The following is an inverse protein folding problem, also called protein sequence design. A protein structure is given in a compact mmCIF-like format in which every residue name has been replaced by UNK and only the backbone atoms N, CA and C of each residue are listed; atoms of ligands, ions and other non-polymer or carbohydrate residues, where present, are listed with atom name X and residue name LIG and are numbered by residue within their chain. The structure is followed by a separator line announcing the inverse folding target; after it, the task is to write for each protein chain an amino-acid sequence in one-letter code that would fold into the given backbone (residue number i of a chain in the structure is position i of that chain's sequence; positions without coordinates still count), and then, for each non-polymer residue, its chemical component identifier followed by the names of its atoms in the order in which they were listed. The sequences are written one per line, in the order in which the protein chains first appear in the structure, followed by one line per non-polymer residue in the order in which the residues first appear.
data_IF_362229468817
#
_entry.id   IF_362229468817
#
_cell.length_a   1.000
_cell.length_b   1.000
_cell.length_c   1.000
_cell.angle_alpha   90.00
_cell.angle_beta   90.00
_cell.angle_gamma   90.00
#
_symmetry.space_group_name_H-M   'P 1'
#
loop_
_entity.id
_entity.type
_entity.pdbx_description
1 polymer ?
#
# COMPACT_ATOMS: atom_id res chain seq x y z
N UNK A 1 -7.08 -44.04 -16.81
CA UNK A 1 -8.20 -43.27 -16.96
C UNK A 1 -8.96 -43.22 -15.54
N UNK A 2 -9.36 -42.40 -15.00
CA UNK A 2 -9.19 -41.06 -14.71
C UNK A 2 -8.41 -40.19 -13.55
N UNK A 3 -7.70 -39.61 -13.57
CA UNK A 3 -6.96 -38.64 -13.48
C UNK A 3 -8.18 -37.19 -12.96
N UNK A 4 -7.10 -36.74 -11.60
CA UNK A 4 -7.18 -35.66 -11.07
C UNK A 4 -8.30 -35.43 -10.00
N UNK A 5 -8.41 -35.72 -9.08
CA UNK A 5 -8.59 -35.67 -7.65
C UNK A 5 -8.06 -34.16 -7.19
N UNK A 6 -8.91 -33.33 -7.58
CA UNK A 6 -8.71 -31.95 -7.15
C UNK A 6 -8.48 -31.31 -5.57
N UNK A 7 -7.22 -31.31 -5.63
CA UNK A 7 -6.90 -31.38 -3.42
C UNK A 7 -7.50 -29.51 -3.67
N UNK A 8 -8.64 -28.99 -3.02
CA UNK A 8 -10.03 -27.67 -2.99
C UNK A 8 -8.57 -27.78 -1.52
N UNK A 9 -8.38 -26.06 -0.95
CA UNK A 9 -8.04 -26.29 -0.03
C UNK A 9 -9.30 -25.89 0.69
N UNK A 10 -9.05 -26.88 1.89
CA UNK A 10 -10.44 -27.19 2.73
C UNK A 10 -10.11 -25.83 4.21
N UNK A 11 -10.74 -24.93 3.99
CA UNK A 11 -10.36 -23.85 5.03
C UNK A 11 -11.04 -23.92 6.02
N UNK A 12 -10.61 -24.40 6.91
CA UNK A 12 -11.13 -25.16 8.69
C UNK A 12 -12.07 -23.18 8.66
N UNK A 13 -13.02 -23.81 9.86
CA UNK A 13 -13.90 -22.35 10.43
C UNK A 13 -12.97 -22.50 12.12
N UNK A 14 -12.23 -21.43 11.89
CA UNK A 14 -11.78 -20.34 12.57
C UNK A 14 -12.92 -20.66 14.27
N UNK A 15 -12.60 -22.23 14.75
CA UNK A 15 -12.94 -22.12 16.34
C UNK A 15 -12.75 -20.84 17.20
N UNK A 16 -13.65 -20.08 17.66
CA UNK A 16 -13.63 -19.20 18.64
C UNK A 16 -12.70 -19.51 19.56
N UNK A 17 -11.54 -18.90 19.54
CA UNK A 17 -10.74 -19.02 20.76
C UNK A 17 -10.97 -17.30 21.59
N UNK A 18 -11.62 -17.86 22.80
CA UNK A 18 -11.76 -16.53 23.64
C UNK A 18 -10.57 -16.70 24.50
N UNK A 19 -9.52 -15.34 24.92
CA UNK A 19 -8.88 -15.13 25.62
C UNK A 19 -7.61 -14.41 25.41
N UNK A 20 -7.06 -13.92 23.84
CA UNK A 20 -5.89 -13.08 23.78
C UNK A 20 -6.62 -11.98 23.22
N UNK A 21 -5.91 -11.12 23.89
CA UNK A 21 -6.36 -9.56 24.29
C UNK A 21 -6.35 -9.14 22.49
N UNK A 22 -7.38 -9.03 21.80
CA UNK A 22 -7.40 -8.33 20.84
C UNK A 22 -6.96 -7.41 20.22
N UNK A 23 -6.01 -7.07 19.80
CA UNK A 23 -5.09 -5.91 19.08
C UNK A 23 -6.43 -4.53 18.64
N UNK A 24 -5.96 -3.27 19.64
CA UNK A 24 -7.00 -2.38 19.28
C UNK A 24 -7.72 -2.37 17.49
N UNK A 25 -8.47 -2.94 17.65
CA UNK A 25 -9.41 -3.35 16.16
C UNK A 25 -8.84 -2.05 15.24
N UNK A 26 -7.97 -2.79 14.48
CA UNK A 26 -7.06 -1.89 13.67
C UNK A 26 -8.13 -1.14 12.63
N UNK A 27 -8.44 0.66 13.00
CA UNK A 27 -8.85 1.62 12.28
C UNK A 27 -8.38 1.13 10.93
N UNK A 28 -8.80 1.70 9.96
CA UNK A 28 -8.84 1.36 8.34
C UNK A 28 -7.61 2.62 7.97
N UNK A 29 -6.45 1.60 7.16
CA UNK A 29 -5.66 2.54 6.98
C UNK A 29 -5.94 3.32 5.66
N UNK A 30 -6.09 4.40 5.56
CA UNK A 30 -6.48 5.81 5.06
C UNK A 30 -5.12 5.80 3.99
N UNK A 31 -3.98 5.92 4.27
CA UNK A 31 -2.83 6.36 3.71
C UNK A 31 -1.09 5.76 3.49
N UNK A 32 -0.38 5.68 2.78
CA UNK A 32 1.00 5.41 2.95
C UNK A 32 1.27 5.96 5.15
N UNK A 33 0.54 7.07 5.45
CA UNK A 33 1.41 7.45 6.47
C UNK A 33 0.64 7.02 7.84
N UNK A 34 -0.41 5.73 7.53
CA UNK A 34 -1.02 5.76 8.50
C UNK A 34 0.14 5.39 9.37
N UNK A 35 -0.22 5.08 10.83
CA UNK A 35 0.70 3.86 11.50
C UNK A 35 0.46 2.89 12.02
N UNK A 36 1.02 1.71 11.64
CA UNK A 36 2.60 1.59 11.70
C UNK A 36 2.89 1.57 10.81
N UNK A 37 4.18 2.79 10.50
CA UNK A 37 4.92 3.08 9.29
C UNK A 37 5.61 1.95 8.58
N UNK A 38 4.92 1.68 7.16
CA UNK A 38 5.71 0.33 6.87
C UNK A 38 7.23 0.63 7.12
N UNK A 39 7.99 -0.25 7.34
CA UNK A 39 9.63 -0.62 7.64
C UNK A 39 10.19 -0.26 6.41
N UNK A 40 9.66 -0.91 4.65
CA UNK A 40 10.07 -0.67 3.80
C UNK A 40 9.91 0.90 3.11
N UNK A 41 9.42 1.68 4.16
CA UNK A 41 9.00 3.02 3.33
C UNK A 41 10.57 3.78 3.98
N UNK A 42 11.03 3.66 5.08
CA UNK A 42 12.30 4.28 5.84
C UNK A 42 13.54 3.67 4.37
N UNK A 43 13.43 2.32 4.24
CA UNK A 43 14.40 1.85 3.22
C UNK A 43 14.36 2.63 2.11
N UNK A 44 13.53 3.04 1.66
CA UNK A 44 12.99 3.99 0.33
C UNK A 44 13.45 4.80 0.53
N UNK A 45 13.42 5.43 1.76
CA UNK A 45 13.86 6.78 1.97
C UNK A 45 15.31 6.92 1.82
N UNK A 46 16.06 6.15 2.77
CA UNK A 46 17.86 6.09 2.54
C UNK A 46 18.25 5.76 1.68
N UNK A 47 17.79 4.93 0.66
CA UNK A 47 18.13 4.17 -0.23
C UNK A 47 18.06 5.95 -1.61
N UNK A 48 16.97 6.44 -1.19
CA UNK A 48 16.83 7.69 -2.26
C UNK A 48 17.77 8.48 -1.69
N UNK A 49 18.14 8.58 -0.32
CA UNK A 49 18.93 9.92 -0.36
C UNK A 49 20.41 9.74 -0.32
N UNK A 50 21.10 8.02 -0.25
CA UNK A 50 22.29 7.64 -0.69
C UNK A 50 22.41 8.03 -1.95
N UNK A 51 21.21 7.16 -3.10
CA UNK A 51 21.57 7.17 -4.56
C UNK A 51 21.85 8.84 -4.37
N UNK A 52 20.63 9.53 -3.93
CA UNK A 52 20.75 11.26 -4.26
C UNK A 52 22.68 11.98 -4.16
N UNK A 53 22.89 11.27 -2.72
CA UNK A 53 24.31 11.99 -2.28
C UNK A 53 25.36 11.25 -3.60
N UNK A 54 25.26 9.90 -3.77
CA UNK A 54 26.23 9.54 -4.32
C UNK A 54 25.57 9.97 -5.84
N UNK A 55 25.04 10.22 -6.31
CA UNK A 55 24.82 10.59 -8.13
C UNK A 55 25.05 12.35 -8.39
N UNK A 56 24.35 13.18 -7.11
CA UNK A 56 24.48 14.54 -7.37
C UNK A 56 25.76 14.94 -7.15
N UNK A 57 26.34 14.22 -5.60
CA UNK A 57 28.11 14.50 -5.01
C UNK A 57 28.85 13.67 -5.30
N UNK A 58 29.22 13.22 -6.29
CA UNK A 58 30.46 12.18 -6.35
C UNK A 58 30.02 11.46 -8.12
N UNK A 59 28.93 10.85 -8.94
CA UNK A 59 29.15 10.57 -10.04
C UNK A 59 29.11 12.24 -10.81
N UNK A 60 27.90 13.02 -10.87
CA UNK A 60 27.76 13.91 -11.90
C UNK A 60 29.29 14.97 -12.22
N UNK A 61 29.60 15.33 -10.75
CA UNK A 61 30.85 16.03 -10.24
C UNK A 61 32.37 15.36 -11.11
N UNK A 62 32.20 14.04 -11.19
CA UNK A 62 33.32 13.17 -12.63
C UNK A 62 33.12 13.60 -13.63
N UNK A 63 31.79 13.75 -13.96
CA UNK A 63 31.84 13.68 -15.70
C UNK A 63 32.23 14.86 -15.79
N UNK A 64 32.73 15.24 -17.05
CA UNK A 64 33.76 16.09 -18.60
C UNK A 64 32.81 17.11 -18.17
N UNK A 65 32.86 18.37 -18.29
CA UNK A 65 32.56 19.19 -18.10
C UNK A 65 31.36 20.05 -18.75
N UNK A 66 31.44 19.52 -20.61
CA UNK A 66 30.56 19.44 -21.55
C UNK A 66 29.09 18.43 -20.86
N UNK A 67 29.41 17.29 -20.01
CA UNK A 67 28.23 16.56 -19.53
C UNK A 67 27.88 16.78 -18.50
N UNK A 68 28.69 17.77 -17.59
CA UNK A 68 28.11 17.98 -16.43
C UNK A 68 26.68 18.62 -16.22
N UNK A 69 26.55 19.81 -16.82
CA UNK A 69 25.89 20.53 -16.51
C UNK A 69 24.58 19.65 -17.52
N UNK A 70 24.39 18.87 -18.36
CA UNK A 70 23.15 18.37 -19.29
C UNK A 70 23.04 17.26 -18.14
N UNK A 71 23.55 16.51 -17.63
CA UNK A 71 23.69 15.23 -16.46
C UNK A 71 22.72 15.79 -15.45
N UNK A 72 23.46 16.88 -14.55
CA UNK A 72 22.65 17.70 -13.41
C UNK A 72 21.07 18.33 -13.86
N UNK A 73 20.95 18.71 -14.99
CA UNK A 73 19.80 19.26 -15.09
C UNK A 73 18.41 18.00 -15.42
N UNK A 74 19.14 17.18 -16.66
CA UNK A 74 18.27 16.16 -16.73
C UNK A 74 18.38 15.43 -15.65
N UNK A 75 18.79 14.24 -14.73
CA UNK A 75 19.21 13.61 -14.17
C UNK A 75 18.07 14.52 -12.53
N UNK A 76 18.65 15.85 -12.32
CA UNK A 76 17.53 16.78 -11.22
C UNK A 76 16.20 16.02 -11.44
N UNK A 77 15.74 16.85 -13.00
CA UNK A 77 14.26 16.77 -13.66
C UNK A 77 13.59 15.41 -12.63
N UNK A 78 14.38 14.27 -13.72
CA UNK A 78 14.06 12.71 -13.47
C UNK A 78 13.82 12.79 -11.73
N UNK A 79 14.47 13.08 -11.29
CA UNK A 79 14.72 12.87 -9.80
C UNK A 79 13.26 13.52 -8.99
N UNK A 80 13.49 14.84 -9.42
CA UNK A 80 12.38 15.33 -8.53
C UNK A 80 11.42 15.29 -8.88
N UNK A 81 10.87 14.70 -10.14
CA UNK A 81 9.71 13.87 -10.74
C UNK A 81 9.37 12.65 -10.10
N UNK A 82 10.42 11.76 -9.59
CA UNK A 82 10.06 10.44 -9.03
C UNK A 82 9.80 10.87 -7.93
N UNK A 83 10.46 11.85 -7.06
CA UNK A 83 9.71 12.07 -5.66
C UNK A 83 8.53 12.50 -5.56
N UNK A 84 7.81 13.32 -6.48
CA UNK A 84 6.62 13.75 -6.47
C UNK A 84 5.66 12.64 -6.69
N UNK A 85 6.01 11.95 -7.54
CA UNK A 85 5.23 10.52 -8.03
C UNK A 85 5.46 9.79 -6.52
N UNK A 86 6.34 9.94 -6.20
CA UNK A 86 6.85 8.77 -4.74
C UNK A 86 5.47 9.24 -3.77
N UNK A 87 5.72 10.51 -3.48
CA UNK A 87 5.43 10.93 -2.30
C UNK A 87 3.36 11.42 -2.23
N UNK A 88 3.34 11.39 -3.71
CA UNK A 88 1.71 11.55 -4.06
C UNK A 88 1.55 10.02 -3.77
N UNK A 89 1.82 8.91 -4.21
CA UNK A 89 1.65 7.89 -4.21
C UNK A 89 1.05 7.27 -2.61
N UNK A 90 2.11 7.91 -1.50
CA UNK A 90 2.06 7.63 -0.20
C UNK A 90 1.10 8.08 0.09
N UNK A 91 0.38 9.88 -0.34
CA UNK A 91 -0.48 10.12 0.14
C UNK A 91 -2.28 10.50 -0.32
N UNK A 92 -1.97 9.59 -1.47
CA UNK A 92 -3.22 9.15 -2.08
C UNK A 92 -4.27 7.92 -1.65
N UNK A 93 -5.43 8.26 -1.11
CA UNK A 93 -5.76 7.52 -0.17
C UNK A 93 -6.63 6.00 -1.47
N UNK A 94 -6.16 4.88 -1.51
CA UNK A 94 -6.73 4.37 -2.89
C UNK A 94 -8.39 3.91 -2.47
N UNK A 95 -8.88 4.31 -1.45
CA UNK A 95 -10.40 3.64 -1.64
C UNK A 95 -11.08 4.64 -2.36
N UNK A 96 -12.19 3.84 -2.87
CA UNK A 96 -12.91 4.43 -3.95
C UNK A 96 -13.91 5.18 -2.74
N UNK A 97 -14.63 6.10 -3.31
CA UNK A 97 -15.15 7.71 -2.95
C UNK A 97 -16.16 7.21 -2.22
N UNK A 98 -17.00 6.12 -2.82
CA UNK A 98 -18.34 5.89 -1.65
C UNK A 98 -17.58 5.32 -0.37
N UNK A 99 -16.60 5.02 -0.19
CA UNK A 99 -15.84 3.88 1.00
C UNK A 99 -15.13 5.23 1.61
N UNK A 100 -14.44 6.78 0.97
CA UNK A 100 -14.35 7.55 0.86
C UNK A 100 -14.91 7.95 2.61
N UNK A 101 -16.19 8.70 1.82
CA UNK A 101 -17.50 8.98 2.69
C UNK A 101 -17.74 8.60 4.28
N UNK A 102 -17.37 7.23 4.43
CA UNK A 102 -17.39 6.45 5.80
C UNK A 102 -16.40 6.96 6.15
N UNK A 103 -16.80 6.55 7.47
CA UNK A 103 -16.29 6.93 9.15
C UNK A 103 -14.92 6.30 9.04
N UNK A 104 -13.88 6.71 8.83
CA UNK A 104 -12.55 5.83 9.15
C UNK A 104 -12.91 5.17 10.60
N UNK A 105 -13.29 6.26 11.33
CA UNK A 105 -12.87 6.04 13.07
C UNK A 105 -13.87 5.36 13.75
N UNK A 106 -14.32 3.97 12.87
CA UNK A 106 -15.05 3.33 13.23
C UNK A 106 -14.39 2.00 13.28
N UNK A 107 -14.01 1.12 14.20
CA UNK A 107 -13.58 -0.42 13.86
C UNK A 107 -14.44 -0.94 12.48
N UNK A 108 -13.46 -1.56 11.68
CA UNK A 108 -14.20 -2.41 10.58
C UNK A 108 -15.10 -3.56 11.17
N UNK A 109 -16.20 -3.92 10.37
CA UNK A 109 -16.75 -4.90 11.05
C UNK A 109 -16.60 -6.25 10.22
N UNK A 110 -16.84 -7.11 10.95
CA UNK A 110 -16.08 -8.55 10.66
C UNK A 110 -17.56 -9.30 9.43
N UNK A 111 -16.71 -9.21 8.53
CA UNK A 111 -17.40 -10.10 7.11
C UNK A 111 -17.51 -11.75 7.47
N UNK A 112 -19.11 -11.24 7.88
CA UNK A 112 -19.34 -12.83 7.73
C UNK A 112 -19.84 -13.90 7.02
N UNK A 113 -19.47 -14.96 6.18
CA UNK A 113 -19.18 -15.75 5.26
C UNK A 113 -20.19 -16.58 5.43
N UNK A 114 -21.30 -16.81 6.73
CA UNK A 114 -22.46 -17.62 6.67
C UNK A 114 -23.98 -16.79 5.92
N UNK A 115 -23.58 -15.21 6.26
CA UNK A 115 -24.80 -14.32 5.39
C UNK A 115 -24.34 -14.13 4.06
N UNK A 116 -22.83 -13.97 3.82
CA UNK A 116 -22.54 -13.65 2.04
C UNK A 116 -21.36 -14.32 1.90
N UNK A 117 -21.45 -14.90 0.30
CA UNK A 117 -20.12 -16.13 -0.05
C UNK A 117 -19.35 -14.86 -0.21
N UNK A 118 -19.48 -13.86 -0.82
CA UNK A 118 -18.39 -13.16 -1.29
C UNK A 118 -18.72 -11.64 -0.53
N UNK A 119 -17.30 -10.53 -0.38
CA UNK A 119 -17.59 -9.73 0.36
C UNK A 119 -18.25 -8.65 -0.27
N UNK A 120 -18.14 -8.76 -1.94
CA UNK A 120 -18.71 -7.83 -2.69
C UNK A 120 -19.40 -8.77 -3.65
N UNK A 121 -20.69 -8.43 -3.83
CA UNK A 121 -22.22 -9.12 -4.73
C UNK A 121 -22.94 -8.36 -4.77
N UNK A 122 -23.53 -8.33 -6.82
CA UNK A 122 -24.19 -7.31 -6.77
C UNK A 122 -23.47 -5.62 -7.30
N UNK A 123 -22.32 -5.31 -7.56
CA UNK A 123 -21.96 -4.09 -7.01
C UNK A 123 -22.22 -3.37 -5.72
N UNK A 124 -21.89 -4.56 -4.52
CA UNK A 124 -22.28 -4.23 -3.13
C UNK A 124 -21.51 -4.75 -2.23
N UNK A 125 -20.50 -4.26 -1.94
CA UNK A 125 -20.16 -4.12 -0.86
C UNK A 125 -20.42 -4.69 0.48
N UNK A 126 -21.05 -4.97 1.14
CA UNK A 126 -21.42 -5.95 2.63
C UNK A 126 -20.41 -5.68 3.73
N UNK A 127 -18.90 -5.59 3.45
CA UNK A 127 -18.09 -5.18 4.51
C UNK A 127 -17.98 -3.58 4.79
N UNK A 128 -18.27 -2.74 3.26
CA UNK A 128 -18.14 -1.43 3.87
C UNK A 128 -19.69 -1.02 3.72
N UNK A 129 -20.56 -1.87 3.31
CA UNK A 129 -21.89 -1.30 3.25
C UNK A 129 -22.21 0.02 2.15
N UNK A 130 -21.59 -0.16 0.72
CA UNK A 130 -21.64 0.83 0.13
C UNK A 130 -21.47 0.02 -1.21
N UNK A 131 -22.15 0.65 -2.12
CA UNK A 131 -22.13 0.12 -3.76
C UNK A 131 -20.72 0.92 -4.75
N UNK A 132 -20.03 -0.39 -5.22
CA UNK A 132 -18.65 -0.13 -5.97
C UNK A 132 -18.90 0.12 -6.93
#
# INVERSE_FOLDING_TARGET
MDLFSRNLPRVHPETQVSGLKSQPRQLSRVNGWSLPLHPFQAVVWATYLVLSVVTFGIVIPLLPSTWKYISYSVTGVVFVFHWVVYFTAVTIDPAEANVRLRNYSKPMPIFDRSQHAHVIQNQYCHLCEVTV
#
